data_IF_565297519710
#
_entry.id   IF_565297519710
#
_cell.length_a   1.000
_cell.length_b   1.000
_cell.length_c   1.000
_cell.angle_alpha   90.00
_cell.angle_beta   90.00
_cell.angle_gamma   90.00
#
_symmetry.space_group_name_H-M   'P 1'
#
loop_
_entity.id
_entity.type
_entity.pdbx_description
1 polymer ?
#
# COMPACT_ATOMS: atom_id res chain seq x y z
N UNK A 1 16.30 -38.15 -69.39
CA UNK A 1 14.49 -38.11 -68.92
C UNK A 1 14.88 -37.16 -68.75
N UNK A 2 14.43 -35.87 -68.86
CA UNK A 2 13.42 -34.67 -68.15
C UNK A 2 13.81 -34.03 -66.84
N UNK A 3 14.13 -32.92 -67.16
CA UNK A 3 14.05 -31.48 -65.60
C UNK A 3 12.48 -31.43 -65.29
N UNK A 4 12.68 -30.99 -63.86
CA UNK A 4 11.80 -30.00 -63.34
C UNK A 4 12.07 -30.09 -61.83
N UNK A 5 12.84 -28.22 -61.64
CA UNK A 5 12.47 -27.32 -61.50
C UNK A 5 12.07 -27.27 -59.92
N UNK A 6 12.69 -25.97 -59.05
CA UNK A 6 12.46 -25.69 -58.11
C UNK A 6 11.17 -24.52 -58.07
N UNK A 7 9.85 -24.82 -57.12
CA UNK A 7 9.26 -23.46 -56.99
C UNK A 7 8.06 -23.88 -56.31
N UNK A 8 7.04 -23.74 -55.25
CA UNK A 8 7.65 -22.66 -54.29
C UNK A 8 6.19 -23.52 -53.14
N UNK A 9 7.03 -22.65 -52.01
CA UNK A 9 5.92 -21.52 -50.79
C UNK A 9 5.28 -22.55 -49.71
N UNK A 10 5.71 -23.27 -49.00
CA UNK A 10 5.35 -24.02 -47.46
C UNK A 10 4.99 -22.45 -47.14
N UNK A 11 4.63 -21.42 -47.13
CA UNK A 11 4.26 -20.38 -46.27
C UNK A 11 3.99 -21.08 -44.89
N UNK A 12 4.77 -20.96 -44.10
CA UNK A 12 4.49 -20.84 -42.59
C UNK A 12 3.07 -20.36 -42.49
N UNK A 13 1.87 -21.16 -41.85
CA UNK A 13 1.30 -20.73 -41.19
C UNK A 13 1.17 -19.51 -40.83
N UNK A 14 0.44 -18.54 -41.21
CA UNK A 14 0.06 -17.24 -40.62
C UNK A 14 -0.14 -17.28 -39.39
N UNK A 15 1.02 -16.47 -38.30
CA UNK A 15 1.37 -16.31 -36.85
C UNK A 15 -0.09 -15.97 -36.61
N UNK A 16 -1.38 -16.32 -36.48
CA UNK A 16 -2.46 -15.82 -35.87
C UNK A 16 -2.54 -15.51 -34.80
N UNK A 17 -1.42 -16.10 -33.75
CA UNK A 17 -1.43 -15.69 -32.37
C UNK A 17 -0.86 -14.35 -32.27
N UNK A 18 -0.02 -13.76 -33.41
CA UNK A 18 0.09 -12.66 -33.57
C UNK A 18 -0.67 -11.70 -33.69
N UNK A 19 -1.84 -11.78 -34.59
CA UNK A 19 -2.83 -10.95 -34.84
C UNK A 19 -3.64 -10.78 -33.80
N UNK A 20 -4.11 -11.37 -33.07
CA UNK A 20 -4.91 -11.75 -32.31
C UNK A 20 -4.08 -11.24 -31.28
N UNK A 21 -3.10 -10.95 -30.80
CA UNK A 21 -2.48 -10.37 -29.87
C UNK A 21 -2.39 -8.63 -30.43
N UNK A 22 -2.36 -8.39 -31.33
CA UNK A 22 -2.29 -7.02 -31.65
C UNK A 22 -3.45 -6.90 -31.90
N UNK A 23 -4.69 -7.53 -32.20
CA UNK A 23 -6.42 -7.34 -32.23
C UNK A 23 -6.63 -6.80 -30.49
N UNK A 24 -6.17 -7.57 -29.92
CA UNK A 24 -6.39 -7.56 -28.12
C UNK A 24 -5.67 -5.90 -27.16
N UNK A 25 -4.39 -6.22 -28.11
CA UNK A 25 -3.64 -4.22 -27.55
C UNK A 25 -4.74 -3.42 -28.67
N UNK A 26 -4.99 -3.72 -29.53
CA UNK A 26 -5.63 -2.74 -30.34
C UNK A 26 -7.19 -2.26 -29.47
N UNK A 27 -7.36 -3.30 -29.73
CA UNK A 27 -9.14 -3.24 -28.13
C UNK A 27 -8.89 -2.00 -27.19
N UNK A 28 -7.72 -2.67 -26.12
CA UNK A 28 -7.26 -2.22 -24.71
C UNK A 28 -6.81 -0.74 -25.46
N UNK A 29 -6.31 -0.09 -26.50
CA UNK A 29 -5.66 1.16 -26.59
C UNK A 29 -7.19 1.79 -27.12
N UNK A 30 -8.16 1.35 -27.56
CA UNK A 30 -9.59 1.94 -27.81
C UNK A 30 -10.15 2.54 -26.83
N UNK A 31 -10.45 1.25 -25.42
CA UNK A 31 -11.15 1.41 -24.62
C UNK A 31 -10.43 2.68 -23.24
N UNK A 32 -9.44 2.69 -23.22
CA UNK A 32 -8.60 3.28 -22.46
C UNK A 32 -8.58 5.04 -22.79
N UNK A 33 -8.77 5.04 -24.32
CA UNK A 33 -8.74 6.52 -25.13
C UNK A 33 -10.41 6.81 -24.98
N UNK A 34 -11.36 5.68 -25.02
CA UNK A 34 -12.13 6.22 -24.71
C UNK A 34 -13.04 6.34 -23.72
N UNK A 35 -12.66 6.28 -22.53
CA UNK A 35 -12.80 6.18 -21.10
C UNK A 35 -11.81 7.34 -20.61
N UNK A 36 -10.86 7.73 -20.78
CA UNK A 36 -9.95 9.10 -20.40
C UNK A 36 -10.77 9.74 -21.01
N UNK A 37 -11.03 10.08 -22.38
CA UNK A 37 -11.59 11.31 -23.12
C UNK A 37 -13.09 11.51 -22.65
N UNK A 38 -13.25 10.78 -22.21
CA UNK A 38 -15.25 10.67 -21.43
C UNK A 38 -14.90 11.47 -20.01
N UNK A 39 -13.64 11.11 -19.11
CA UNK A 39 -13.42 11.42 -18.13
C UNK A 39 -12.79 13.04 -18.58
N UNK A 40 -12.02 13.32 -19.35
CA UNK A 40 -11.51 14.51 -19.74
C UNK A 40 -12.53 15.82 -20.12
N UNK A 41 -13.40 15.12 -20.97
CA UNK A 41 -14.98 16.10 -21.46
C UNK A 41 -15.46 16.34 -20.20
N UNK A 42 -15.65 15.55 -19.37
CA UNK A 42 -16.71 15.68 -17.69
C UNK A 42 -16.03 16.90 -17.45
N UNK A 43 -14.77 16.37 -16.92
CA UNK A 43 -13.65 17.59 -16.27
C UNK A 43 -13.58 18.73 -16.94
N UNK A 44 -13.36 18.64 -17.99
CA UNK A 44 -13.36 20.10 -18.78
C UNK A 44 -14.92 20.64 -18.83
N UNK A 45 -15.79 20.30 -18.79
CA UNK A 45 -17.40 20.56 -18.32
C UNK A 45 -17.19 21.06 -17.33
N UNK A 46 -17.01 20.62 -16.35
CA UNK A 46 -17.06 21.01 -15.22
C UNK A 46 -16.45 21.82 -14.22
N UNK A 47 -15.16 22.32 -14.82
CA UNK A 47 -14.05 23.18 -14.86
C UNK A 47 -15.03 24.70 -15.44
N UNK A 48 -15.34 24.50 -16.60
CA UNK A 48 -16.23 25.81 -17.16
C UNK A 48 -17.12 26.26 -16.50
N UNK A 49 -18.07 25.56 -16.17
CA UNK A 49 -19.45 25.43 -15.56
C UNK A 49 -19.36 25.80 -14.35
N UNK A 50 -18.69 25.48 -13.37
CA UNK A 50 -18.61 25.31 -11.71
C UNK A 50 -17.81 26.23 -11.52
N UNK A 51 -16.37 26.51 -12.07
CA UNK A 51 -15.16 27.08 -11.52
C UNK A 51 -14.68 26.45 -10.10
N UNK A 52 -14.38 27.39 -9.32
CA UNK A 52 -14.17 27.66 -7.42
C UNK A 52 -14.66 26.32 -7.07
N UNK A 53 -15.83 26.18 -7.61
CA UNK A 53 -17.19 25.30 -6.68
C UNK A 53 -16.70 23.94 -7.02
N UNK A 54 -15.96 23.50 -8.27
CA UNK A 54 -15.97 22.11 -8.66
C UNK A 54 -14.44 22.11 -8.57
N UNK A 55 -13.36 22.86 -8.99
CA UNK A 55 -11.88 22.79 -8.45
C UNK A 55 -11.06 22.77 -7.61
N UNK A 56 -12.02 23.70 -6.07
CA UNK A 56 -11.27 23.39 -4.74
C UNK A 56 -11.38 22.11 -4.27
N UNK A 57 -12.40 21.48 -3.75
CA UNK A 57 -13.05 20.11 -3.60
C UNK A 57 -12.07 19.13 -4.29
N UNK A 58 -11.72 19.00 -5.96
CA UNK A 58 -11.08 18.49 -6.46
C UNK A 58 -9.42 18.81 -5.81
N UNK A 59 -9.14 19.59 -6.18
CA UNK A 59 -7.61 20.64 -5.47
C UNK A 59 -7.08 19.80 -3.86
N UNK A 60 -8.05 19.80 -3.04
CA UNK A 60 -7.73 19.47 -1.66
C UNK A 60 -8.19 17.71 -1.65
N UNK A 61 -8.91 16.75 -2.53
CA UNK A 61 -9.09 15.94 -2.83
C UNK A 61 -7.46 14.97 -3.23
N UNK A 62 -6.63 16.00 -4.31
CA UNK A 62 -5.67 16.09 -4.72
C UNK A 62 -4.34 15.86 -3.51
N UNK A 63 -5.00 17.40 -2.89
CA UNK A 63 -3.61 17.27 -1.82
C UNK A 63 -3.31 15.87 -0.96
N UNK A 64 -4.82 15.78 -0.69
CA UNK A 64 -5.11 14.74 0.41
C UNK A 64 -4.62 13.38 -0.03
N UNK A 65 -4.76 12.98 -1.22
CA UNK A 65 -4.68 11.93 -2.29
C UNK A 65 -3.32 11.52 -2.36
N UNK A 66 -2.36 12.53 -2.78
CA UNK A 66 -0.65 12.38 -3.42
C UNK A 66 -0.13 11.91 -1.37
N UNK A 67 -0.76 12.98 -0.74
CA UNK A 67 0.37 13.10 0.69
C UNK A 67 0.18 11.51 1.58
N UNK A 68 -1.59 11.32 0.93
CA UNK A 68 -1.55 9.81 2.25
C UNK A 68 -0.99 8.71 1.18
N UNK A 69 -1.36 9.01 0.06
CA UNK A 69 -0.41 7.76 -0.88
C UNK A 69 0.79 7.82 -0.76
N UNK A 70 1.30 8.88 -0.53
CA UNK A 70 3.08 9.17 -0.03
C UNK A 70 3.62 8.05 0.95
N UNK A 71 2.60 8.81 2.12
CA UNK A 71 2.67 7.90 3.82
C UNK A 71 2.41 6.58 3.71
N UNK A 72 1.56 6.15 3.10
CA UNK A 72 1.31 5.01 2.97
C UNK A 72 2.10 3.92 1.73
N UNK A 73 2.48 4.03 0.66
CA UNK A 73 2.91 3.50 -0.15
C UNK A 73 4.73 3.95 -1.22
N UNK A 74 5.14 5.23 -0.38
CA UNK A 74 6.23 5.35 -1.20
C UNK A 74 7.51 4.91 -0.04
N UNK A 75 8.33 4.11 -0.46
CA UNK A 75 9.69 3.12 0.17
C UNK A 75 10.30 3.83 0.27
N UNK A 76 11.27 4.32 1.32
CA UNK A 76 12.15 4.83 1.76
C UNK A 76 13.51 4.03 1.89
N UNK A 77 13.34 2.39 1.87
CA UNK A 77 14.48 1.26 1.70
C UNK A 77 15.07 1.70 -0.15
N UNK A 78 15.73 2.25 -0.07
CA UNK A 78 16.88 2.36 -1.53
C UNK A 78 18.05 1.54 -1.69
N UNK A 79 18.54 0.90 -0.62
CA UNK A 79 19.14 -0.20 -0.82
C UNK A 79 18.52 -1.73 -1.00
N UNK A 80 17.51 -1.85 -0.32
CA UNK A 80 17.50 -3.01 -0.92
C UNK A 80 16.28 -3.02 -2.32
N UNK A 81 15.69 -2.22 -2.92
CA UNK A 81 14.90 -1.78 -3.44
C UNK A 81 13.48 -2.78 -4.13
N UNK A 82 13.23 -3.27 -3.30
CA UNK A 82 12.41 -4.93 -3.52
C UNK A 82 10.85 -3.67 -3.31
N UNK A 83 10.50 -4.63 -4.70
CA UNK A 83 8.88 -4.36 -5.00
C UNK A 83 8.45 -5.24 -5.13
N UNK A 84 7.01 -5.45 -4.54
CA UNK A 84 5.43 -6.80 -4.23
C UNK A 84 5.22 -6.82 -5.91
N UNK A 85 4.67 -5.38 -6.25
CA UNK A 85 4.72 -5.34 -7.88
C UNK A 85 4.70 -6.04 -8.46
N UNK A 86 5.95 -5.37 -8.96
CA UNK A 86 7.18 -5.87 -9.95
C UNK A 86 7.46 -7.51 -9.65
N UNK A 87 7.52 -7.94 -8.52
CA UNK A 87 7.78 -9.49 -8.28
C UNK A 87 7.12 -9.80 -8.73
N UNK A 88 5.93 -9.69 -8.46
CA UNK A 88 4.90 -10.63 -8.72
C UNK A 88 4.49 -10.69 -10.33
N UNK A 89 4.73 -9.51 -10.99
CA UNK A 89 4.80 -9.26 -12.33
C UNK A 89 5.52 -10.56 -13.09
N UNK A 90 6.94 -10.24 -12.61
CA UNK A 90 8.08 -11.08 -12.90
C UNK A 90 7.82 -12.15 -12.67
N UNK A 91 7.35 -13.26 -11.73
CA UNK A 91 6.46 -14.10 -11.18
C UNK A 91 5.96 -14.86 -12.13
N UNK A 92 4.46 -13.79 -12.66
CA UNK A 92 3.64 -14.59 -13.47
C UNK A 92 3.87 -14.69 -14.80
N UNK A 93 5.20 -13.46 -15.26
CA UNK A 93 5.67 -13.93 -16.68
C UNK A 93 6.64 -15.18 -16.74
N UNK A 94 7.30 -15.54 -16.28
CA UNK A 94 8.10 -16.63 -16.06
C UNK A 94 7.41 -17.61 -15.88
N UNK A 95 6.02 -17.96 -14.88
CA UNK A 95 5.26 -18.93 -14.82
C UNK A 95 4.35 -19.25 -16.50
N UNK A 96 3.86 -18.28 -17.19
CA UNK A 96 3.36 -18.01 -18.39
C UNK A 96 4.29 -18.50 -19.24
N UNK A 97 5.67 -18.19 -18.99
CA UNK A 97 6.92 -18.79 -20.06
C UNK A 97 7.40 -19.95 -19.79
N UNK A 98 7.32 -21.06 -18.89
CA UNK A 98 7.07 -22.01 -18.39
C UNK A 98 7.71 -23.36 -19.18
N UNK A 99 8.35 -23.97 -19.30
CA UNK A 99 8.69 -24.83 -19.99
C UNK A 99 8.24 -26.26 -19.80
N UNK A 100 7.43 -27.48 -20.17
CA UNK A 100 6.95 -28.39 -19.39
C UNK A 100 8.25 -29.36 -18.39
N UNK A 101 8.98 -28.83 -18.50
CA UNK A 101 10.18 -29.42 -17.69
C UNK A 101 10.56 -28.65 -16.69
N UNK A 102 10.13 -27.28 -16.59
CA UNK A 102 10.41 -26.18 -15.49
C UNK A 102 9.69 -26.36 -14.27
N UNK A 103 10.38 -26.68 -13.07
CA UNK A 103 10.29 -27.06 -12.15
C UNK A 103 10.11 -25.42 -11.35
N UNK A 104 8.59 -25.14 -10.47
CA UNK A 104 7.94 -23.71 -10.54
C UNK A 104 8.80 -23.43 -9.31
N UNK A 105 9.79 -23.83 -8.29
CA UNK A 105 11.47 -22.87 -8.12
C UNK A 105 12.58 -22.65 -8.86
N UNK A 106 12.22 -23.11 -10.02
CA UNK A 106 13.15 -22.12 -11.06
C UNK A 106 13.00 -21.06 -11.56
N UNK A 107 11.11 -21.07 -11.56
CA UNK A 107 10.27 -20.03 -12.62
C UNK A 107 9.80 -19.07 -11.53
N UNK A 108 9.80 -19.09 -10.10
CA UNK A 108 9.49 -18.04 -9.24
C UNK A 108 10.77 -17.71 -8.88
N UNK A 109 11.31 -16.42 -8.66
CA UNK A 109 12.76 -15.86 -8.51
C UNK A 109 12.21 -15.96 -6.41
N UNK A 110 13.96 -15.53 -6.24
CA UNK A 110 14.02 -15.57 -4.64
C UNK A 110 13.42 -14.23 -4.19
N UNK A 111 12.29 -13.46 -3.72
CA UNK A 111 12.08 -12.18 -3.12
C UNK A 111 13.21 -11.97 -2.52
N UNK A 112 13.72 -12.47 -1.64
CA UNK A 112 15.11 -11.17 -1.24
C UNK A 112 16.26 -11.18 -1.92
N UNK A 113 16.34 -11.34 -2.83
CA UNK A 113 17.54 -11.27 -3.65
C UNK A 113 16.77 -10.10 -4.92
N UNK A 114 15.70 -10.39 -4.93
CA UNK A 114 14.70 -9.50 -6.13
C UNK A 114 14.91 -7.84 -5.90
N UNK A 115 15.64 -7.03 -6.81
CA UNK A 115 16.17 -5.93 -6.77
C UNK A 115 15.79 -4.95 -7.89
N UNK A 116 15.10 -4.01 -7.91
CA UNK A 116 14.87 -2.90 -9.22
C UNK A 116 16.24 -2.21 -9.08
N UNK A 117 16.63 -1.95 -10.71
CA UNK A 117 17.74 -0.86 -10.60
C UNK A 117 17.03 0.57 -10.34
N UNK A 118 17.76 1.11 -9.47
CA UNK A 118 17.99 2.44 -9.06
C UNK A 118 16.86 3.65 -9.68
N UNK A 119 17.37 3.84 -11.28
CA UNK A 119 16.75 4.68 -11.70
C UNK A 119 15.17 4.09 -12.05
N UNK A 120 14.53 2.68 -12.11
CA UNK A 120 13.67 2.30 -12.32
C UNK A 120 12.55 2.32 -10.68
N UNK A 121 13.21 2.07 -9.81
CA UNK A 121 13.11 2.00 -8.36
C UNK A 121 12.45 3.41 -8.23
N UNK A 122 12.93 4.79 -8.68
CA UNK A 122 12.46 6.10 -8.57
C UNK A 122 11.64 5.85 -9.38
N UNK A 123 11.19 6.22 -10.42
CA UNK A 123 10.60 6.26 -11.49
C UNK A 123 9.37 5.36 -10.89
N UNK A 124 9.24 4.03 -10.35
CA UNK A 124 8.49 3.22 -10.26
C UNK A 124 7.34 4.07 -8.61
N UNK A 125 8.32 4.49 -7.69
CA UNK A 125 7.68 4.89 -6.75
C UNK A 125 6.77 6.49 -6.85
N UNK A 126 7.02 7.07 -8.09
CA UNK A 126 6.54 8.07 -8.60
C UNK A 126 5.22 7.99 -9.73
N UNK A 127 5.38 6.84 -10.48
CA UNK A 127 4.35 6.10 -10.91
C UNK A 127 3.46 5.61 -9.99
N UNK A 128 3.65 5.20 -9.00
CA UNK A 128 2.85 4.34 -7.96
C UNK A 128 2.36 5.04 -7.28
N UNK A 129 2.19 6.62 -6.99
CA UNK A 129 1.85 7.40 -6.47
C UNK A 129 0.65 8.14 -7.11
N UNK A 130 0.70 7.91 -8.74
CA UNK A 130 0.38 8.86 -9.50
C UNK A 130 -1.45 7.56 -9.99
N UNK A 131 -0.74 6.28 -10.05
CA UNK A 131 -1.59 5.29 -10.19
C UNK A 131 -2.42 4.98 -9.05
N UNK A 132 -2.11 4.82 -7.61
CA UNK A 132 -2.88 4.45 -6.73
C UNK A 132 -3.55 5.94 -5.91
N UNK A 133 -2.27 7.13 -6.10
CA UNK A 133 -3.28 8.21 -5.20
C UNK A 133 -4.44 8.79 -5.18
N UNK A 134 -5.39 8.00 -5.76
CA UNK A 134 -7.13 7.87 -6.25
C UNK A 134 -7.61 7.49 -5.57
N UNK A 135 -7.39 6.33 -5.09
CA UNK A 135 -7.47 5.68 -3.95
C UNK A 135 -7.38 6.06 -2.49
N UNK A 136 -6.64 7.12 -2.37
CA UNK A 136 -6.16 8.30 -0.96
C UNK A 136 -6.93 9.62 -1.15
N UNK A 137 -7.52 9.66 -2.36
CA UNK A 137 -8.23 10.87 -2.60
C UNK A 137 -9.18 11.48 -1.33
N UNK A 138 -8.95 12.00 -0.67
CA UNK A 138 -9.68 12.34 0.98
C UNK A 138 -9.42 14.11 0.58
N UNK A 139 -10.70 14.46 0.37
CA UNK A 139 -11.14 16.34 0.61
C UNK A 139 -11.09 16.75 2.31
N UNK A 140 -11.26 16.02 3.23
CA UNK A 140 -11.53 16.55 4.06
C UNK A 140 -10.39 17.21 4.98
N UNK A 141 -9.06 15.84 4.54
CA UNK A 141 -7.51 15.64 5.10
C UNK A 141 -6.91 16.50 4.50
N UNK A 142 -6.76 16.50 3.20
CA UNK A 142 -6.19 17.53 2.27
C UNK A 142 -6.98 19.36 2.61
N UNK A 143 -8.09 19.06 2.50
CA UNK A 143 -8.59 20.79 3.06
C UNK A 143 -7.83 20.91 4.34
N UNK A 144 -7.86 19.94 5.45
CA UNK A 144 -6.93 20.09 6.56
C UNK A 144 -5.74 20.51 6.86
N UNK A 145 -5.14 19.60 5.86
CA UNK A 145 -3.35 19.78 5.81
C UNK A 145 -3.44 21.61 4.78
N UNK A 146 -4.02 21.73 3.87
CA UNK A 146 -3.99 23.22 3.53
C UNK A 146 -4.46 24.14 4.97
N UNK A 147 -5.40 24.42 5.20
CA UNK A 147 -6.02 24.81 6.35
C UNK A 147 -4.73 25.42 7.49
N UNK A 148 -4.37 24.32 8.06
CA UNK A 148 -2.67 24.39 8.60
C UNK A 148 -1.42 25.13 7.73
N UNK A 149 -1.34 24.83 6.89
CA UNK A 149 -0.51 25.31 6.28
C UNK A 149 -0.31 26.82 5.91
N UNK A 150 -1.34 27.04 6.08
CA UNK A 150 -1.95 28.90 6.11
C UNK A 150 -1.84 29.40 7.31
N UNK A 151 -1.65 28.18 8.40
CA UNK A 151 -1.11 29.16 9.97
C UNK A 151 -2.23 29.12 10.94
N UNK A 152 -3.82 28.11 10.27
CA UNK A 152 -4.57 27.96 11.27
C UNK A 152 -3.68 26.74 12.33
N UNK A 153 -4.80 26.33 13.49
CA UNK A 153 -4.52 25.37 14.56
C UNK A 153 -6.35 24.45 14.39
N UNK A 154 -5.81 23.05 14.47
CA UNK A 154 -5.96 22.38 14.22
C UNK A 154 -6.57 21.40 15.50
N UNK A 155 -5.86 22.15 16.73
CA UNK A 155 -5.39 20.66 17.76
C UNK A 155 -4.50 20.12 17.63
N UNK A 156 -3.60 20.09 17.13
CA UNK A 156 -3.08 18.55 16.93
C UNK A 156 -1.63 19.16 18.37
N UNK A 157 -1.54 20.01 18.68
CA UNK A 157 -0.43 20.05 19.68
C UNK A 157 -1.17 19.18 21.10
N UNK A 158 -2.37 19.22 21.43
CA UNK A 158 -3.31 18.88 22.39
C UNK A 158 -3.23 16.99 21.95
N UNK A 159 -2.86 16.64 21.03
CA UNK A 159 -3.44 15.53 20.49
C UNK A 159 -2.04 14.55 21.63
N UNK A 160 -0.97 14.56 22.16
CA UNK A 160 -0.47 13.83 23.03
C UNK A 160 -1.36 13.84 24.35
N UNK A 161 -2.22 14.91 24.39
CA UNK A 161 -3.03 14.18 25.70
C UNK A 161 -4.06 13.23 26.01
N UNK A 162 -4.24 13.14 24.90
CA UNK A 162 -5.12 11.64 24.03
C UNK A 162 -4.13 10.88 24.63
N UNK A 163 -3.02 10.20 24.98
CA UNK A 163 -2.17 8.91 25.58
C UNK A 163 -2.83 9.03 26.97
N UNK A 164 -2.45 9.92 27.40
CA UNK A 164 -2.67 10.06 28.86
C UNK A 164 -4.14 9.49 29.91
N UNK A 165 -4.78 10.00 28.81
CA UNK A 165 -6.74 10.00 29.04
C UNK A 165 -6.89 8.44 29.88
N UNK A 166 -6.56 7.42 29.48
CA UNK A 166 -6.92 6.31 29.60
C UNK A 166 -6.41 5.76 30.61
N UNK A 167 -5.45 6.36 31.25
CA UNK A 167 -4.65 6.10 32.64
C UNK A 167 -4.82 7.04 33.70
N UNK A 168 -5.83 8.45 33.27
CA UNK A 168 -6.16 9.36 34.40
C UNK A 168 -7.71 8.84 35.00
N UNK A 169 -7.73 9.18 36.27
CA UNK A 169 -9.38 9.63 36.32
C UNK A 169 -9.71 11.26 36.50
N UNK A 170 -10.48 11.66 35.02
CA UNK A 170 -10.90 12.82 35.41
C UNK A 170 -12.16 12.98 36.72
N UNK A 171 -11.98 14.47 36.84
CA UNK A 171 -12.58 15.26 37.51
C UNK A 171 -14.03 14.89 36.76
N UNK A 172 -15.09 14.85 37.70
CA UNK A 172 -16.57 14.86 37.47
C UNK A 172 -17.16 16.01 37.27
N UNK A 173 -16.52 17.22 36.38
CA UNK A 173 -16.31 18.00 35.75
C UNK A 173 -16.64 18.28 34.53
N UNK A 174 -17.29 19.20 33.60
CA UNK A 174 -17.02 19.50 32.51
C UNK A 174 -16.06 19.73 31.65
N UNK A 175 -15.34 20.42 32.36
CA UNK A 175 -14.66 21.56 32.02
C UNK A 175 -13.45 20.94 31.31
N UNK A 176 -12.94 19.89 32.30
CA UNK A 176 -11.57 19.14 31.70
C UNK A 176 -12.00 18.26 30.46
N UNK A 177 -13.43 18.35 30.23
CA UNK A 177 -13.56 18.07 28.37
C UNK A 177 -13.39 19.09 27.67
N UNK A 178 -13.36 19.64 27.90
CA UNK A 178 -13.56 21.13 27.12
C UNK A 178 -12.29 21.96 27.19
N UNK A 179 -11.63 21.41 28.64
CA UNK A 179 -10.11 21.80 28.10
C UNK A 179 -9.08 20.80 27.72
N UNK A 180 -9.40 19.75 27.59
CA UNK A 180 -8.38 18.96 27.10
C UNK A 180 -9.32 17.47 25.91
N UNK A 181 -10.34 17.56 25.65
CA UNK A 181 -10.80 16.71 24.47
C UNK A 181 -11.17 17.64 23.81
N UNK A 182 -11.72 18.71 23.80
CA UNK A 182 -12.30 19.73 22.79
C UNK A 182 -11.84 20.15 21.44
N UNK A 183 -10.38 20.59 22.25
CA UNK A 183 -9.56 21.60 20.65
C UNK A 183 -8.81 20.18 20.07
N UNK A 184 -8.87 18.92 20.63
CA UNK A 184 -8.58 17.77 19.69
C UNK A 184 -9.47 17.57 18.81
N UNK A 185 -10.61 17.83 18.67
CA UNK A 185 -11.77 17.34 17.86
C UNK A 185 -11.37 17.25 16.68
N UNK A 186 -10.91 18.46 16.02
CA UNK A 186 -11.12 18.80 14.50
C UNK A 186 -10.06 17.89 14.17
N UNK A 187 -8.73 17.79 14.65
CA UNK A 187 -7.46 16.54 14.66
C UNK A 187 -7.93 15.47 13.97
N UNK A 188 -8.63 15.05 15.12
CA UNK A 188 -8.95 13.55 15.27
C UNK A 188 -9.94 13.33 14.69
N UNK A 189 -10.68 14.15 13.90
CA UNK A 189 -11.85 13.93 12.89
C UNK A 189 -11.28 14.06 11.08
N UNK A 190 -10.08 14.99 11.45
CA UNK A 190 -9.63 15.90 9.65
C UNK A 190 -8.85 14.87 9.54
N UNK A 191 -7.39 15.13 10.52
CA UNK A 191 -5.87 14.97 9.96
C UNK A 191 -5.92 13.56 10.64
N UNK A 192 -5.65 13.04 11.70
CA UNK A 192 -4.96 11.91 12.75
C UNK A 192 -5.84 10.38 11.74
N UNK A 193 -7.09 10.36 11.83
CA UNK A 193 -7.40 8.97 11.34
C UNK A 193 -6.89 8.99 9.75
N UNK A 194 -6.68 9.76 8.83
CA UNK A 194 -6.63 9.25 7.58
C UNK A 194 -5.06 8.69 7.83
N UNK A 195 -3.98 9.87 8.77
CA UNK A 195 -2.89 9.31 8.81
C UNK A 195 -2.55 7.79 9.26
N UNK A 196 -3.53 7.36 10.53
CA UNK A 196 -3.14 6.71 11.05
C UNK A 196 -3.60 5.54 10.09
N UNK A 197 -4.68 5.41 8.97
CA UNK A 197 -4.99 4.54 8.28
C UNK A 197 -3.84 4.35 6.98
N UNK A 198 -3.63 5.21 6.68
CA UNK A 198 -2.12 5.56 5.80
C UNK A 198 -1.34 4.61 6.58
N UNK A 199 -0.62 4.58 7.44
CA UNK A 199 0.59 3.93 7.96
C UNK A 199 0.22 2.45 8.60
N UNK A 200 -1.02 2.25 8.90
CA UNK A 200 -1.70 1.19 8.50
C UNK A 200 -1.48 0.32 7.77
N UNK A 201 -2.25 0.54 6.92
CA UNK A 201 -1.76 0.30 5.33
C UNK A 201 -0.17 -0.04 4.81
N UNK A 202 0.80 1.28 4.88
CA UNK A 202 2.06 0.87 4.88
C UNK A 202 2.45 -0.38 5.74
N UNK A 203 2.36 -0.68 6.69
CA UNK A 203 2.54 -1.63 7.88
C UNK A 203 2.31 -3.23 7.51
N UNK A 204 0.69 -3.27 6.88
CA UNK A 204 0.07 -4.46 6.00
C UNK A 204 0.80 -4.89 4.80
N UNK A 205 1.53 -3.55 4.09
CA UNK A 205 2.18 -4.04 2.86
C UNK A 205 3.81 -4.16 3.04
N UNK A 206 4.48 -3.43 4.24
CA UNK A 206 6.19 -3.93 4.09
C UNK A 206 6.19 -4.46 4.99
N UNK A 207 5.74 -4.41 5.99
CA UNK A 207 5.61 -5.64 6.90
C UNK A 207 4.79 -6.62 7.37
N UNK A 208 3.54 -7.02 6.89
CA UNK A 208 2.93 -8.11 6.75
C UNK A 208 3.09 -9.04 5.19
N UNK A 209 3.02 -8.05 4.28
CA UNK A 209 2.85 -9.16 2.61
C UNK A 209 4.09 -9.12 2.64
N UNK A 210 5.08 -8.15 2.55
CA UNK A 210 6.39 -8.21 2.48
C UNK A 210 7.12 -9.52 2.81
N UNK A 211 7.28 -9.56 4.10
CA UNK A 211 7.61 -10.44 4.61
C UNK A 211 7.31 -11.92 4.53
N UNK A 212 5.66 -12.16 4.22
CA UNK A 212 5.00 -13.36 4.28
C UNK A 212 5.37 -13.70 2.59
N UNK A 213 5.60 -12.75 1.32
CA UNK A 213 6.30 -13.06 0.45
C UNK A 213 7.87 -13.80 0.39
N UNK A 214 8.26 -12.50 1.20
CA UNK A 214 9.89 -13.52 1.38
C UNK A 214 9.83 -14.67 1.88
N UNK A 215 9.67 -15.15 3.32
CA UNK A 215 9.22 -16.64 3.74
C UNK A 215 8.65 -17.70 2.95
N UNK A 216 7.76 -17.64 2.08
CA UNK A 216 7.06 -18.06 1.15
C UNK A 216 8.33 -18.61 0.19
N UNK A 217 8.91 -17.79 -0.20
CA UNK A 217 10.12 -17.99 -1.46
C UNK A 217 11.19 -18.36 -1.03
N UNK A 218 11.49 -18.28 0.39
CA UNK A 218 12.63 -18.70 0.67
C UNK A 218 12.39 -20.09 0.95
N UNK A 219 11.30 -20.21 1.58
CA UNK A 219 11.06 -21.69 1.73
C UNK A 219 10.48 -22.90 0.70
N UNK A 220 10.21 -22.28 -0.61
CA UNK A 220 10.52 -22.70 -1.59
C UNK A 220 11.59 -22.97 -2.21
N UNK A 221 12.61 -22.58 -2.16
CA UNK A 221 14.07 -22.04 -2.57
C UNK A 221 15.20 -23.30 -1.61
N UNK A 222 14.70 -23.21 -0.27
CA UNK A 222 15.57 -23.86 1.21
C UNK A 222 14.93 -25.69 0.97
N UNK A 223 13.62 -25.58 0.20
CA UNK A 223 13.40 -27.07 0.60
C UNK A 223 14.32 -28.13 -0.87
N UNK A 224 14.10 -27.14 -1.66
CA UNK A 224 15.03 -27.90 -2.71
C UNK A 224 16.93 -28.13 -2.30
N UNK A 225 17.10 -27.26 -1.42
CA UNK A 225 18.64 -27.54 -0.87
C UNK A 225 18.39 -28.34 -0.15
N UNK A 226 16.99 -28.84 0.49
CA UNK A 226 17.16 -30.16 1.61
C UNK A 226 17.23 -29.43 3.05
N UNK A 227 17.50 -28.21 3.31
CA UNK A 227 17.50 -27.72 4.02
C UNK A 227 16.73 -26.46 5.00
N UNK A 228 15.32 -27.36 5.01
CA UNK A 228 14.28 -25.72 5.30
C UNK A 228 14.14 -25.27 6.75
N UNK A 229 14.55 -24.22 7.22
CA UNK A 229 14.31 -23.34 8.33
C UNK A 229 13.64 -23.10 9.14
N UNK A 230 12.37 -23.62 9.25
CA UNK A 230 10.83 -24.00 9.88
C UNK A 230 10.93 -22.91 11.11
N UNK A 231 12.01 -23.10 11.95
CA UNK A 231 12.08 -21.99 13.17
C UNK A 231 12.29 -20.89 12.80
N UNK A 232 13.24 -19.86 11.67
CA UNK A 232 13.53 -18.79 11.34
C UNK A 232 12.04 -18.35 10.37
N UNK A 233 11.22 -19.19 9.63
CA UNK A 233 10.11 -19.13 9.00
C UNK A 233 9.40 -18.77 10.43
N UNK A 234 8.97 -19.29 11.07
CA UNK A 234 7.63 -19.18 11.92
C UNK A 234 8.65 -18.19 13.13
N UNK A 235 9.41 -18.02 13.21
CA UNK A 235 9.87 -16.47 14.14
C UNK A 235 9.76 -15.13 13.40
N UNK A 236 9.48 -14.92 11.98
CA UNK A 236 9.43 -14.17 10.87
C UNK A 236 7.40 -13.93 11.21
N UNK A 237 6.79 -15.19 11.33
CA UNK A 237 5.53 -14.98 11.38
C UNK A 237 4.79 -14.47 12.46
N UNK A 238 5.63 -15.11 13.72
CA UNK A 238 5.04 -14.39 14.80
C UNK A 238 5.90 -13.21 15.20
N UNK A 239 6.87 -12.39 14.77
CA UNK A 239 7.07 -10.95 14.52
C UNK A 239 6.20 -10.37 13.76
N UNK A 240 5.48 -10.47 12.92
CA UNK A 240 4.56 -10.08 12.23
C UNK A 240 3.53 -9.97 12.71
N UNK A 241 2.95 -10.91 13.72
CA UNK A 241 1.71 -11.06 14.47
C UNK A 241 1.66 -10.18 15.14
N UNK A 242 3.18 -10.16 16.00
CA UNK A 242 3.22 -9.51 17.31
C UNK A 242 3.50 -7.51 16.79
N UNK A 243 3.81 -7.17 15.76
CA UNK A 243 3.78 -6.11 15.33
C UNK A 243 2.25 -5.42 15.11
N UNK A 244 1.64 -6.48 14.65
CA UNK A 244 0.27 -6.33 14.18
C UNK A 244 -0.73 -6.39 15.43
N UNK A 245 -0.13 -6.78 16.39
CA UNK A 245 -1.01 -6.76 17.72
C UNK A 245 -0.60 -5.35 18.74
N UNK A 246 1.07 -5.46 18.26
CA UNK A 246 1.29 -3.99 18.72
C UNK A 246 0.57 -2.62 18.50
N UNK A 247 0.41 -2.50 16.94
CA UNK A 247 -0.31 -1.74 15.94
C UNK A 247 -1.99 -1.99 16.68
N UNK A 248 -2.18 -2.78 16.52
CA UNK A 248 -3.76 -2.75 16.97
C UNK A 248 -4.13 -2.08 18.76
N UNK A 249 -2.57 -2.24 19.50
CA UNK A 249 -2.99 -1.54 21.08
C UNK A 249 -2.23 0.07 21.28
N UNK A 250 -2.37 0.14 19.46
CA UNK A 250 -2.11 1.74 19.27
C UNK A 250 -3.27 2.61 18.98
N UNK A 251 -4.16 2.04 18.51
CA UNK A 251 -5.38 2.02 17.68
C UNK A 251 -6.41 2.58 18.69
N UNK A 252 -6.33 1.37 19.52
CA UNK A 252 -6.91 1.54 20.67
C UNK A 252 -7.19 2.88 22.09
N UNK A 253 -6.04 3.81 21.25
CA UNK A 253 -5.61 5.26 21.90
C UNK A 253 -7.14 5.98 21.18
N UNK A 254 -7.69 5.43 20.10
CA UNK A 254 -8.12 6.57 19.04
C UNK A 254 -9.79 6.15 19.09
N UNK A 255 -10.18 5.28 20.02
CA UNK A 255 -11.65 4.89 20.16
C UNK A 255 -12.68 6.28 20.54
N UNK A 256 -14.01 6.18 20.33
CA UNK A 256 -15.13 7.25 20.43
C UNK A 256 -15.30 7.00 21.91
N UNK A 257 -15.03 6.24 22.98
CA UNK A 257 -15.18 5.68 24.16
C UNK A 257 -14.30 5.40 25.15
N UNK A 258 -13.75 5.67 26.13
CA UNK A 258 -12.59 5.43 27.10
C UNK A 258 -13.38 5.17 28.44
N UNK A 259 -13.24 3.63 28.67
CA UNK A 259 -13.90 3.02 29.75
C UNK A 259 -12.38 2.38 30.96
N UNK A 260 -13.10 2.46 32.38
CA UNK A 260 -12.12 1.90 32.95
C UNK A 260 -12.07 0.60 32.90
N UNK A 261 -11.90 -0.14 31.43
CA UNK A 261 -11.37 -1.42 30.96
C UNK A 261 -10.39 -1.09 29.73
N UNK A 262 -10.62 0.67 28.94
CA UNK A 262 -9.72 0.53 28.17
C UNK A 262 -7.78 0.65 28.48
N UNK A 263 -7.68 0.81 29.63
CA UNK A 263 -6.83 1.32 30.38
C UNK A 263 -5.94 -0.50 30.37
N UNK A 264 -6.10 -1.46 30.45
CA UNK A 264 -6.36 -2.97 31.00
C UNK A 264 -6.32 -3.42 29.48
N UNK A 265 -7.14 -3.02 28.43
CA UNK A 265 -7.22 -3.53 27.64
C UNK A 265 -5.67 -2.86 26.46
N UNK A 266 -5.64 -1.74 26.59
CA UNK A 266 -4.49 -1.47 25.83
C UNK A 266 -3.03 -1.57 26.65
N UNK A 267 -2.69 -1.55 27.98
CA UNK A 267 -1.65 -1.92 28.57
C UNK A 267 -1.25 -3.73 28.46
N UNK A 268 -2.62 -4.32 28.65
CA UNK A 268 -2.56 -6.08 27.71
C UNK A 268 -1.93 -6.21 26.93
N UNK A 269 -2.45 -5.71 25.76
CA UNK A 269 -2.10 -5.91 24.25
C UNK A 269 -0.95 -5.43 23.78
N UNK A 270 -0.63 -4.13 24.72
CA UNK A 270 0.83 -3.81 24.19
C UNK A 270 1.91 -5.21 24.74
N UNK A 271 1.93 -5.57 25.99
CA UNK A 271 2.11 -6.62 26.96
C UNK A 271 2.04 -7.31 26.20
N UNK A 272 1.75 -8.08 25.48
CA UNK A 272 1.03 -9.48 24.28
C UNK A 272 1.82 -9.10 23.62
N UNK A 273 1.74 -7.63 22.84
CA UNK A 273 2.49 -7.28 21.57
C UNK A 273 4.27 -7.64 21.17
N UNK A 274 4.74 -6.87 22.56
CA UNK A 274 6.10 -6.72 22.94
C UNK A 274 6.44 -7.77 22.81
N UNK A 275 5.70 -9.11 23.78
CA UNK A 275 6.19 -10.31 24.06
C UNK A 275 6.33 -11.35 23.06
N UNK A 276 5.34 -11.00 22.01
CA UNK A 276 5.82 -11.78 20.52
C UNK A 276 6.48 -11.49 19.93
N UNK A 277 6.92 -10.06 20.07
CA UNK A 277 8.34 -9.69 19.19
C UNK A 277 9.53 -10.19 20.07
N UNK A 278 9.00 -9.95 21.31
CA UNK A 278 10.88 -10.84 22.01
C UNK A 278 10.94 -12.36 21.86
N UNK A 279 9.66 -13.09 21.83
CA UNK A 279 10.04 -14.23 21.32
C UNK A 279 10.78 -14.47 20.13
N UNK A 280 10.12 -13.78 18.94
CA UNK A 280 10.62 -13.82 17.22
C UNK A 280 11.92 -13.79 17.12
N UNK A 281 13.18 -13.01 18.43
CA UNK A 281 13.99 -12.73 18.29
C UNK A 281 14.68 -13.88 18.92
N UNK A 282 14.69 -14.41 19.85
CA UNK A 282 14.99 -15.63 20.47
C UNK A 282 14.90 -17.04 20.39
#
# INVERSE_FOLDING_TARGET
MYSAKNEGGSQQPPDAGKFIKLGIIAIIVVVIFALAGNQAVVLSMNITEFADVFTKPLMFSLIGGVTLASIALLRVNIVNRSSIFWFAITSAINMMNRGPQDQVQQTIPNFSEFKLSGGHFVLWQITKILLFGAFFANLMFGFGLLYMVEGNELGIENITTLFSLPFVTPPNDPTFAMDNVTPMIPSLLVIIPPIIGAIGLRLILFVGIHYVIKVITLYFHDTKEGKPRYLNYMATLEAIIGIGIVWAAFNMFFTDTIDYNTRYAIGGTFVVGFAAIAFSIF
#
